data_IF_871231531604
#
_entry.id   IF_871231531604
#
_cell.length_a   1.000
_cell.length_b   1.000
_cell.length_c   1.000
_cell.angle_alpha   90.00
_cell.angle_beta   90.00
_cell.angle_gamma   90.00
#
_symmetry.space_group_name_H-M   'P 1'
#
loop_
_entity.id
_entity.type
_entity.pdbx_description
1 polymer ?
#
# COMPACT_ATOMS: atom_id res chain seq x y z
N UNK A 1 -16.63 2.88 -43.43
CA UNK A 1 -17.53 1.91 -43.90
C UNK A 1 -17.62 2.18 -45.06
N UNK A 2 -18.89 2.93 -44.88
CA UNK A 2 -20.07 3.38 -45.99
C UNK A 2 -19.47 3.86 -47.43
N UNK A 3 -18.34 4.63 -47.14
CA UNK A 3 -17.39 5.66 -48.13
C UNK A 3 -16.84 4.64 -48.97
N UNK A 4 -15.96 3.11 -48.24
CA UNK A 4 -15.54 1.97 -48.94
C UNK A 4 -16.31 1.50 -49.59
N UNK A 5 -17.30 1.16 -49.00
CA UNK A 5 -18.40 0.23 -49.75
C UNK A 5 -18.97 1.09 -51.00
N UNK A 6 -18.92 2.02 -50.82
CA UNK A 6 -19.60 2.78 -52.29
C UNK A 6 -18.62 2.77 -53.58
N UNK A 7 -17.24 3.63 -53.08
CA UNK A 7 -16.06 3.52 -54.17
C UNK A 7 -14.66 2.64 -54.11
N UNK A 8 -14.74 1.55 -53.16
CA UNK A 8 -13.86 0.79 -53.09
C UNK A 8 -13.77 -0.12 -54.32
N UNK A 9 -12.42 -1.17 -54.77
CA UNK A 9 -12.05 -1.91 -55.98
C UNK A 9 -13.15 -3.26 -56.01
N UNK A 10 -13.71 -3.83 -54.40
CA UNK A 10 -14.60 -4.68 -54.18
C UNK A 10 -15.75 -4.39 -54.03
N UNK A 11 -15.84 -3.70 -54.93
CA UNK A 11 -18.04 -3.19 -54.98
C UNK A 11 -18.56 -4.24 -55.38
N UNK A 12 -19.72 -4.28 -54.45
CA UNK A 12 -20.25 -5.91 -54.64
C UNK A 12 -20.18 -6.84 -53.97
N UNK A 13 -19.13 -7.17 -53.58
CA UNK A 13 -18.24 -8.74 -53.72
C UNK A 13 -18.09 -8.57 -51.72
N UNK A 14 -18.89 -7.85 -50.84
CA UNK A 14 -18.52 -8.10 -49.10
C UNK A 14 -19.13 -6.84 -48.89
N UNK A 15 -19.21 -6.95 -47.69
CA UNK A 15 -19.57 -5.80 -45.98
C UNK A 15 -18.25 -5.83 -46.16
N UNK A 16 -17.64 -4.11 -45.84
CA UNK A 16 -16.71 -3.42 -45.25
C UNK A 16 -16.66 -3.59 -43.90
N UNK A 17 -15.89 -4.73 -42.88
CA UNK A 17 -16.36 -4.71 -41.34
C UNK A 17 -15.37 -3.85 -40.71
N UNK A 18 -15.17 -2.49 -40.83
CA UNK A 18 -14.61 -1.37 -40.03
C UNK A 18 -13.76 -2.30 -38.28
N UNK A 19 -12.78 -2.73 -38.31
CA UNK A 19 -12.46 -3.29 -36.97
C UNK A 19 -12.13 -2.12 -36.60
N UNK A 20 -12.86 -1.57 -35.20
CA UNK A 20 -12.45 -0.57 -34.46
C UNK A 20 -11.59 -0.87 -33.45
N UNK A 21 -10.32 -1.10 -33.41
CA UNK A 21 -9.16 -0.75 -32.59
C UNK A 21 -9.29 -0.31 -31.52
N UNK A 22 -9.54 1.14 -31.04
CA UNK A 22 -10.12 2.02 -30.47
C UNK A 22 -11.16 1.59 -29.33
N UNK A 23 -12.42 0.72 -30.11
CA UNK A 23 -13.11 0.67 -29.05
C UNK A 23 -12.48 -0.54 -28.47
N UNK A 24 -12.01 -1.75 -28.88
CA UNK A 24 -10.79 -2.81 -28.22
C UNK A 24 -10.09 -2.30 -26.98
N UNK A 25 -9.00 -1.88 -27.61
CA UNK A 25 -8.55 -1.01 -26.65
C UNK A 25 -9.01 -0.61 -25.23
N UNK A 26 -9.91 0.37 -25.59
CA UNK A 26 -10.82 1.04 -24.55
C UNK A 26 -11.49 0.37 -23.45
N UNK A 27 -11.61 -1.33 -24.18
CA UNK A 27 -12.58 -2.15 -23.39
C UNK A 27 -11.28 -3.14 -22.33
N UNK A 28 -10.03 -3.04 -23.75
CA UNK A 28 -9.49 -3.98 -22.75
C UNK A 28 -8.95 -3.03 -21.75
N UNK A 29 -8.59 -1.59 -21.74
CA UNK A 29 -7.97 -0.72 -20.66
C UNK A 29 -8.86 -1.13 -19.46
N UNK A 30 -10.46 -0.65 -19.46
CA UNK A 30 -11.24 -0.62 -18.81
C UNK A 30 -11.39 -2.42 -18.11
N UNK A 31 -10.95 -3.46 -18.39
CA UNK A 31 -10.82 -4.42 -17.90
C UNK A 31 -9.82 -4.42 -16.98
N UNK A 32 -8.51 -3.91 -17.59
CA UNK A 32 -7.51 -4.12 -16.87
C UNK A 32 -7.61 -2.57 -15.36
N UNK A 33 -8.26 -1.50 -16.06
CA UNK A 33 -8.38 -0.68 -14.57
C UNK A 33 -9.46 -1.55 -13.73
N UNK A 34 -10.47 -2.43 -13.85
CA UNK A 34 -11.18 -3.20 -12.98
C UNK A 34 -10.44 -3.81 -12.35
N UNK A 35 -9.37 -4.70 -12.68
CA UNK A 35 -8.51 -6.03 -12.08
C UNK A 35 -7.80 -4.61 -11.46
N UNK A 36 -7.39 -3.82 -11.33
CA UNK A 36 -6.60 -3.26 -10.74
C UNK A 36 -7.10 -2.40 -9.13
N UNK A 37 -8.05 -1.79 -9.79
CA UNK A 37 -9.26 -1.57 -8.81
C UNK A 37 -9.50 -2.48 -7.69
N UNK A 38 -9.92 -3.98 -7.90
CA UNK A 38 -10.00 -5.01 -7.11
C UNK A 38 -8.85 -5.55 -6.30
N UNK A 39 -7.63 -5.06 -6.97
CA UNK A 39 -6.34 -5.81 -6.51
C UNK A 39 -6.37 -4.73 -5.16
N UNK A 40 -6.38 -3.17 -5.88
CA UNK A 40 -6.09 -2.24 -4.75
C UNK A 40 -6.64 -2.45 -3.49
N UNK A 41 -8.06 -2.52 -3.93
CA UNK A 41 -9.07 -2.43 -2.51
C UNK A 41 -8.61 -3.99 -1.54
N UNK A 42 -8.29 -4.87 -1.89
CA UNK A 42 -7.95 -6.14 -1.36
C UNK A 42 -6.12 -5.76 -0.31
N UNK A 43 -5.53 -5.27 -1.31
CA UNK A 43 -4.43 -4.09 -0.74
C UNK A 43 -4.46 -3.40 0.37
N UNK A 44 -5.29 -2.14 0.55
CA UNK A 44 -6.11 -1.40 1.45
C UNK A 44 -6.54 -2.36 2.72
N UNK A 45 -7.74 -3.34 2.45
CA UNK A 45 -8.15 -3.93 3.49
C UNK A 45 -6.70 -4.87 4.09
N UNK A 46 -5.85 -5.53 3.52
CA UNK A 46 -4.81 -5.78 4.06
C UNK A 46 -3.83 -5.24 4.69
N UNK A 47 -4.02 -3.22 4.09
CA UNK A 47 -2.91 -2.54 5.01
C UNK A 47 -3.56 -2.37 6.13
N UNK A 48 -4.83 -2.18 6.45
CA UNK A 48 -5.97 -1.82 7.67
C UNK A 48 -5.93 -2.49 7.89
N UNK A 49 -5.89 -3.87 8.25
CA UNK A 49 -5.36 -5.25 9.16
C UNK A 49 -4.33 -4.97 9.84
N UNK A 50 -3.15 -4.92 8.80
CA UNK A 50 -1.63 -4.38 9.04
C UNK A 50 -1.86 -3.42 10.50
N UNK A 51 -1.94 -2.19 9.88
CA UNK A 51 -2.17 -1.10 10.65
C UNK A 51 -2.74 -1.37 12.15
N UNK A 52 -4.02 -2.43 12.41
CA UNK A 52 -4.63 -2.83 13.53
C UNK A 52 -3.81 -3.61 14.61
N UNK A 53 -2.63 -4.51 13.62
CA UNK A 53 -1.77 -5.66 14.17
C UNK A 53 -0.47 -4.84 14.66
N UNK A 54 -0.01 -3.20 14.34
CA UNK A 54 0.76 -2.55 14.75
C UNK A 54 -0.03 -2.04 15.71
N UNK A 55 -1.11 -1.54 16.31
CA UNK A 55 -1.52 -0.50 16.90
C UNK A 55 -1.60 -1.77 18.36
N UNK A 56 -2.23 -3.07 18.60
CA UNK A 56 -2.75 -4.08 18.98
C UNK A 56 -0.96 -4.19 19.82
N UNK A 57 0.09 -4.65 19.05
CA UNK A 57 1.28 -4.31 19.40
C UNK A 57 2.19 -3.33 20.32
N UNK A 58 1.64 -1.87 19.95
CA UNK A 58 1.53 -1.25 20.42
C UNK A 58 1.49 -1.32 22.12
N UNK A 59 -0.09 -1.55 22.10
CA UNK A 59 -0.61 -1.38 23.54
C UNK A 59 -0.07 -2.21 23.69
N UNK A 60 0.55 -3.54 23.90
CA UNK A 60 1.16 -4.79 24.54
C UNK A 60 2.23 -3.95 25.22
N UNK A 61 3.34 -3.37 23.84
CA UNK A 61 4.41 -2.39 24.27
C UNK A 61 3.87 -1.58 25.55
N UNK A 62 3.41 -0.84 26.02
CA UNK A 62 2.96 0.18 26.43
C UNK A 62 2.66 -0.10 28.00
N UNK A 63 2.10 -1.42 27.22
CA UNK A 63 1.54 -2.44 28.86
C UNK A 63 2.66 -2.78 29.86
N UNK A 64 3.41 -3.53 28.62
CA UNK A 64 5.05 -4.00 29.19
C UNK A 64 6.19 -2.87 30.14
N UNK A 65 5.74 -1.59 29.32
CA UNK A 65 6.75 -0.60 29.77
C UNK A 65 6.07 0.09 30.59
N UNK A 66 5.36 -0.45 31.37
CA UNK A 66 4.26 1.12 32.26
C UNK A 66 5.03 1.47 33.37
N UNK A 67 6.43 0.61 34.13
CA UNK A 67 6.61 1.20 35.08
C UNK A 67 7.58 2.11 34.76
N UNK A 68 8.64 1.41 33.50
CA UNK A 68 9.69 2.49 32.45
C UNK A 68 9.06 4.24 32.66
N UNK A 69 7.92 3.80 31.76
CA UNK A 69 7.32 5.02 31.50
C UNK A 69 6.83 5.83 33.01
N UNK A 70 6.51 5.55 33.87
CA UNK A 70 6.09 5.85 35.11
C UNK A 70 7.64 6.65 35.59
N UNK A 71 8.89 5.97 35.53
CA UNK A 71 10.20 6.23 36.27
C UNK A 71 10.40 7.87 35.54
N UNK A 72 10.27 7.98 34.16
CA UNK A 72 10.31 8.78 33.62
C UNK A 72 9.81 10.11 33.38
N UNK A 73 7.99 9.80 33.87
CA UNK A 73 7.57 10.97 34.17
C UNK A 73 7.52 11.66 35.65
N UNK A 74 7.99 10.51 36.17
CA UNK A 74 8.11 11.08 37.69
C UNK A 74 9.59 11.92 37.93
N UNK A 75 10.62 11.67 36.86
CA UNK A 75 12.05 12.50 36.59
C UNK A 75 11.57 13.56 35.88
N UNK A 76 10.59 14.24 35.38
CA UNK A 76 10.11 15.20 34.66
C UNK A 76 10.03 15.43 33.38
N UNK A 77 9.85 14.00 32.38
CA UNK A 77 9.69 14.18 31.25
C UNK A 77 7.90 14.03 30.90
N UNK A 78 7.93 15.27 30.14
CA UNK A 78 7.21 15.31 29.63
C UNK A 78 5.95 14.32 28.36
N UNK A 79 4.51 14.35 28.83
CA UNK A 79 3.80 13.63 28.78
C UNK A 79 3.67 13.71 26.63
N UNK A 80 4.04 14.69 26.35
CA UNK A 80 4.50 14.85 24.71
C UNK A 80 5.60 14.30 24.21
N UNK A 81 7.05 13.88 25.19
CA UNK A 81 8.17 13.59 24.78
C UNK A 81 7.73 11.80 24.86
N UNK A 82 6.90 11.40 26.02
CA UNK A 82 6.50 9.70 25.86
C UNK A 82 5.77 9.56 24.43
N UNK A 83 4.37 10.41 24.48
CA UNK A 83 3.83 10.07 23.05
C UNK A 83 4.65 10.23 21.57
N UNK A 84 5.72 11.16 21.46
CA UNK A 84 6.19 11.49 20.42
C UNK A 84 7.53 10.41 20.27
N UNK A 85 8.47 10.02 21.60
CA UNK A 85 8.69 8.34 21.33
C UNK A 85 8.15 7.48 21.01
N UNK A 86 6.96 6.88 21.56
CA UNK A 86 6.00 5.52 21.16
C UNK A 86 5.73 5.68 19.48
N UNK A 87 4.87 7.41 19.36
CA UNK A 87 5.20 7.27 17.86
C UNK A 87 6.32 7.54 16.82
N UNK A 88 7.26 7.61 17.27
CA UNK A 88 8.36 7.06 16.07
C UNK A 88 8.81 5.84 16.19
N UNK A 89 8.85 5.15 17.38
CA UNK A 89 8.82 3.14 17.25
C UNK A 89 8.00 2.84 16.36
N UNK A 90 6.48 3.66 16.53
CA UNK A 90 5.55 3.18 15.91
C UNK A 90 6.20 3.13 13.97
N UNK A 91 6.11 4.16 13.59
CA UNK A 91 6.49 4.93 12.53
C UNK A 91 7.99 3.78 12.14
N UNK A 92 8.54 3.90 12.48
CA UNK A 92 10.56 2.92 12.15
C UNK A 92 10.02 1.79 12.08
N UNK A 93 8.75 1.00 12.88
CA UNK A 93 8.38 -0.15 12.51
C UNK A 93 7.82 -0.36 11.37
N UNK A 94 6.72 0.51 10.75
CA UNK A 94 6.43 0.45 9.64
C UNK A 94 6.96 0.97 8.12
N UNK A 95 7.69 1.77 8.72
CA UNK A 95 8.69 1.90 7.33
C UNK A 95 9.45 1.11 7.01
N UNK A 96 10.13 0.71 7.83
CA UNK A 96 11.07 -0.72 7.94
C UNK A 96 10.46 -1.77 7.45
N UNK A 97 9.29 -2.24 7.94
CA UNK A 97 8.06 -3.33 7.03
C UNK A 97 8.04 -2.47 5.72
N UNK A 98 7.60 -1.67 5.46
CA UNK A 98 7.30 -1.15 3.99
C UNK A 98 8.40 -1.41 3.33
N UNK A 99 9.55 -0.56 3.89
CA UNK A 99 10.59 -0.95 2.79
C UNK A 99 11.13 -2.77 2.12
N UNK A 100 11.25 -3.64 3.53
CA UNK A 100 10.96 -5.18 3.10
C UNK A 100 9.76 -5.50 2.50
N UNK A 101 8.83 -5.09 2.34
CA UNK A 101 7.65 -5.65 1.76
C UNK A 101 7.89 -4.60 0.13
N UNK A 102 8.44 -3.37 -0.21
CA UNK A 102 8.61 -2.99 -1.49
C UNK A 102 9.74 -3.94 -2.20
N UNK A 103 11.01 -4.30 -1.35
CA UNK A 103 12.35 -5.32 -1.92
C UNK A 103 11.72 -6.51 -2.39
N UNK A 104 10.28 -6.75 -1.65
CA UNK A 104 10.48 -8.68 -1.82
C UNK A 104 9.43 -8.32 -2.86
N UNK A 105 8.55 -7.51 -2.92
CA UNK A 105 7.51 -6.96 -3.84
C UNK A 105 8.07 -6.94 -5.07
N UNK A 106 9.19 -6.10 -5.63
CA UNK A 106 9.79 -5.67 -6.79
C UNK A 106 10.74 -6.80 -6.97
N UNK A 107 11.37 -7.77 -6.09
CA UNK A 107 11.99 -8.89 -6.41
C UNK A 107 11.07 -10.14 -7.31
N UNK A 108 9.69 -10.11 -6.56
CA UNK A 108 8.99 -11.25 -7.28
C UNK A 108 8.26 -10.72 -8.33
N UNK A 109 8.25 -9.15 -8.87
CA UNK A 109 8.10 -8.67 -10.13
C UNK A 109 8.99 -9.35 -11.17
N UNK A 110 9.93 -9.04 -10.74
CA UNK A 110 11.10 -9.08 -11.53
C UNK A 110 11.36 -11.17 -11.76
N UNK A 111 10.84 -11.47 -11.04
CA UNK A 111 10.97 -13.54 -11.18
C UNK A 111 9.92 -13.74 -12.03
N UNK A 112 8.82 -12.98 -11.76
CA UNK A 112 7.61 -13.46 -11.83
C UNK A 112 7.16 -13.10 -13.83
N UNK A 113 7.63 -11.49 -13.90
CA UNK A 113 7.57 -11.31 -15.76
C UNK A 113 8.10 -12.09 -16.33
N UNK A 114 9.42 -12.73 -16.34
CA UNK A 114 9.65 -13.49 -17.18
C UNK A 114 8.97 -14.96 -17.53
N UNK A 115 8.50 -15.65 -16.98
CA UNK A 115 7.76 -16.78 -16.29
C UNK A 115 6.11 -16.86 -17.21
N UNK A 116 5.42 -15.19 -16.75
CA UNK A 116 4.41 -14.58 -17.74
C UNK A 116 4.62 -14.54 -18.92
N UNK A 117 5.76 -13.83 -19.42
CA UNK A 117 6.11 -13.65 -20.75
C UNK A 117 6.32 -15.16 -21.83
N UNK A 118 7.01 -16.30 -21.00
CA UNK A 118 7.22 -17.37 -21.61
C UNK A 118 5.53 -18.02 -22.02
N UNK A 119 4.39 -17.64 -21.28
CA UNK A 119 3.43 -18.64 -21.79
C UNK A 119 2.38 -17.78 -22.54
N UNK A 120 2.36 -16.74 -23.21
CA UNK A 120 1.97 -15.85 -23.56
C UNK A 120 2.39 -14.65 -24.94
N UNK A 121 3.60 -14.97 -25.67
CA UNK A 121 4.01 -14.40 -26.29
C UNK A 121 4.18 -12.84 -26.06
N UNK A 122 4.15 -12.60 -25.13
CA UNK A 122 4.21 -10.81 -24.99
C UNK A 122 4.91 -10.46 -23.59
N UNK A 123 6.32 -9.51 -24.07
CA UNK A 123 7.47 -9.77 -23.29
C UNK A 123 7.11 -8.67 -21.68
N UNK A 124 6.31 -8.98 -21.05
CA UNK A 124 6.66 -8.52 -19.47
C UNK A 124 7.59 -7.95 -19.04
N UNK A 125 8.02 -6.76 -19.27
CA UNK A 125 8.92 -5.73 -18.08
C UNK A 125 8.46 -5.50 -16.63
N UNK A 126 9.14 -5.67 -15.55
CA UNK A 126 8.91 -5.11 -14.45
C UNK A 126 9.69 -4.15 -14.58
N UNK A 127 9.32 -2.93 -14.15
CA UNK A 127 9.81 -1.62 -14.02
C UNK A 127 9.38 -0.97 -12.38
N UNK A 128 10.26 -1.20 -11.70
CA UNK A 128 10.50 -0.31 -10.42
C UNK A 128 10.40 0.91 -10.32
N UNK A 129 9.38 1.95 -10.69
CA UNK A 129 9.25 3.04 -10.66
C UNK A 129 9.55 3.76 -9.18
N UNK A 130 10.22 5.23 -9.38
CA UNK A 130 10.50 6.40 -7.95
C UNK A 130 8.67 6.31 -7.17
N UNK A 131 7.97 6.71 -8.23
CA UNK A 131 6.95 6.98 -7.93
C UNK A 131 6.44 5.88 -7.28
N UNK A 132 6.45 4.64 -7.65
CA UNK A 132 5.94 3.65 -6.66
C UNK A 132 6.82 3.20 -5.48
N UNK A 133 7.79 3.35 -5.06
CA UNK A 133 8.87 4.05 -3.84
C UNK A 133 8.28 4.88 -3.02
N UNK A 134 8.31 6.18 -3.47
CA UNK A 134 7.65 7.45 -2.86
C UNK A 134 6.09 6.98 -2.27
N UNK A 135 5.00 6.03 -3.01
CA UNK A 135 3.99 5.60 -2.80
C UNK A 135 4.16 4.90 -1.53
N UNK A 136 4.88 3.75 -1.65
CA UNK A 136 5.10 2.61 -0.44
C UNK A 136 4.99 3.31 1.04
N UNK A 137 6.55 3.83 0.84
CA UNK A 137 7.02 4.94 1.93
C UNK A 137 5.71 5.94 2.47
N UNK A 138 5.26 6.84 1.80
CA UNK A 138 4.34 7.76 1.99
C UNK A 138 3.15 6.73 2.56
N UNK A 139 2.61 5.53 2.23
CA UNK A 139 1.61 5.28 2.85
C UNK A 139 2.40 4.14 4.02
N UNK A 140 3.47 3.69 4.00
CA UNK A 140 3.74 3.17 5.64
C UNK A 140 3.67 4.24 6.78
N UNK A 141 4.40 5.22 6.62
CA UNK A 141 4.49 6.40 7.50
C UNK A 141 3.10 6.61 7.72
N UNK A 142 2.13 6.96 6.87
CA UNK A 142 0.29 7.34 7.20
C UNK A 142 0.02 6.25 8.19
N UNK A 143 0.25 4.94 7.64
CA UNK A 143 -0.09 3.66 8.88
C UNK A 143 0.15 4.21 10.08
N UNK A 144 1.60 4.61 9.95
CA UNK A 144 2.20 4.20 11.63
C UNK A 144 2.25 5.68 12.00
N UNK A 145 1.71 6.80 12.01
CA UNK A 145 0.86 7.67 12.22
C UNK A 145 -0.41 7.38 13.05
N UNK A 146 -1.13 6.91 11.95
CA UNK A 146 -2.71 6.80 12.25
C UNK A 146 -2.96 5.77 13.13
N UNK A 147 -2.59 4.52 13.07
CA UNK A 147 -2.49 3.09 14.21
C UNK A 147 -1.88 3.39 15.48
N UNK A 148 -0.21 4.44 15.07
CA UNK A 148 0.54 4.75 16.09
C UNK A 148 -0.18 5.89 17.12
N UNK A 149 -0.90 6.70 16.69
CA UNK A 149 -1.40 7.59 18.07
C UNK A 149 -2.41 7.37 18.73
N UNK A 150 -2.93 6.35 18.71
CA UNK A 150 -3.61 6.21 19.88
C UNK A 150 -3.03 5.69 20.89
N UNK A 151 -2.61 4.51 21.07
CA UNK A 151 -1.12 3.90 21.63
C UNK A 151 -0.36 4.57 22.43
N UNK A 152 0.09 5.79 21.21
CA UNK A 152 0.54 7.04 22.39
C UNK A 152 0.79 7.48 23.19
N UNK A 153 -1.04 8.17 22.50
CA UNK A 153 -1.54 9.00 23.41
C UNK A 153 -1.49 8.63 24.83
N UNK A 154 -2.32 7.04 24.89
CA UNK A 154 -2.58 6.34 25.86
C UNK A 154 -1.27 6.39 27.21
N UNK A 155 -0.05 6.03 26.33
CA UNK A 155 1.01 5.68 27.06
C UNK A 155 1.32 7.44 27.54
N UNK A 156 0.86 8.35 27.19
CA UNK A 156 1.67 9.92 27.56
C UNK A 156 0.65 10.06 28.61
N UNK A 157 -0.61 9.46 28.55
CA UNK A 157 -1.97 9.57 29.61
C UNK A 157 -1.50 8.77 31.08
N UNK A 158 -0.60 7.75 31.06
CA UNK A 158 -0.45 6.88 32.19
C UNK A 158 -0.40 7.88 33.27
N UNK A 159 -1.02 7.67 34.68
CA UNK A 159 -1.32 8.20 36.09
C UNK A 159 -0.66 7.98 36.52
N UNK A 160 0.35 8.58 37.17
CA UNK A 160 1.37 8.46 38.13
C UNK A 160 0.94 7.66 39.25
N UNK A 161 -0.10 7.82 39.78
CA UNK A 161 -0.82 6.74 40.92
C UNK A 161 -1.21 5.42 40.13
N UNK A 162 -1.62 5.05 39.25
CA UNK A 162 -1.55 4.14 38.74
C UNK A 162 -0.43 2.76 38.44
N UNK A 163 0.74 3.67 38.48
CA UNK A 163 1.92 3.04 38.64
C UNK A 163 2.87 2.14 39.44
N UNK A 164 2.48 3.23 40.94
CA UNK A 164 2.43 3.17 42.05
C UNK A 164 2.00 1.85 43.05
N UNK A 165 0.47 1.86 42.39
CA UNK A 165 0.25 0.59 43.42
C UNK A 165 0.00 -0.49 42.74
#
# INVERSE_FOLDING_TARGET
AKYLEKNGSAMNKGTYTYYDMEKELKAFSSQINMITGFISLIAAISLFIAGIGVMNMMYISVSERTQEIGIRLAVGATPTNIMLQFLIEAMVLTVTGGLIGFVLGAGLSHLLAPLLSLGGGIKIKAHVTLNAFLLAFGVSSAVGLIFGILPARQAANKNLIDILR
#
